data_IF_216944249351
#
_entry.id   IF_216944249351
#
_cell.length_a   1.000
_cell.length_b   1.000
_cell.length_c   1.000
_cell.angle_alpha   90.00
_cell.angle_beta   90.00
_cell.angle_gamma   90.00
#
_symmetry.space_group_name_H-M   'P 1'
#
loop_
_entity.id
_entity.type
_entity.pdbx_description
1 polymer ?
#
# COMPACT_ATOMS: atom_id res chain seq x y z
N UNK A 1 7.93 48.69 -38.16
CA UNK A 1 8.82 47.70 -37.74
C UNK A 1 9.35 47.34 -36.45
N UNK A 2 9.04 46.72 -36.14
CA UNK A 2 8.96 46.28 -34.63
C UNK A 2 10.43 45.94 -33.85
N UNK A 3 11.31 46.47 -33.26
CA UNK A 3 12.62 46.28 -33.04
C UNK A 3 12.66 44.74 -32.39
N UNK A 4 13.08 43.69 -32.81
CA UNK A 4 14.06 42.93 -32.29
C UNK A 4 14.99 43.84 -30.71
N UNK A 5 14.60 43.26 -30.04
CA UNK A 5 15.44 43.66 -28.90
C UNK A 5 16.49 42.29 -28.78
N UNK A 6 17.51 42.54 -29.17
CA UNK A 6 18.82 41.12 -29.43
C UNK A 6 18.67 40.67 -27.83
N UNK A 7 18.29 39.27 -27.56
CA UNK A 7 18.67 38.30 -26.64
C UNK A 7 19.94 38.06 -26.65
N UNK A 8 21.17 38.79 -27.71
CA UNK A 8 22.41 38.37 -26.86
C UNK A 8 22.99 39.26 -26.14
N UNK A 9 22.50 40.06 -25.46
CA UNK A 9 22.78 41.65 -24.39
C UNK A 9 22.04 41.32 -23.61
N UNK A 10 21.68 40.30 -23.45
CA UNK A 10 20.65 39.79 -22.05
C UNK A 10 21.54 38.83 -21.01
N UNK A 11 21.79 37.98 -22.41
CA UNK A 11 22.91 36.73 -22.18
C UNK A 11 24.11 37.20 -21.21
N UNK A 12 24.88 38.10 -22.15
CA UNK A 12 26.13 38.73 -22.09
C UNK A 12 26.25 39.21 -20.57
N UNK A 13 25.25 39.92 -20.14
CA UNK A 13 24.78 40.42 -19.05
C UNK A 13 25.01 39.78 -17.75
N UNK A 14 23.61 38.61 -17.76
CA UNK A 14 24.16 37.55 -16.80
C UNK A 14 25.60 36.52 -16.36
N UNK A 15 26.32 36.80 -18.24
CA UNK A 15 27.51 35.70 -18.07
C UNK A 15 28.56 36.58 -17.15
N UNK A 16 28.49 37.86 -16.67
CA UNK A 16 28.84 38.98 -16.18
C UNK A 16 28.91 38.46 -14.66
N UNK A 17 27.26 38.49 -14.18
CA UNK A 17 26.68 38.06 -13.17
C UNK A 17 27.61 36.76 -12.33
N UNK A 18 28.09 35.35 -13.07
CA UNK A 18 28.66 34.55 -12.70
C UNK A 18 29.89 34.95 -11.76
N UNK A 19 29.87 34.25 -10.31
CA UNK A 19 31.41 34.46 -9.78
C UNK A 19 32.44 33.40 -10.84
N UNK A 20 33.52 34.22 -11.03
CA UNK A 20 34.56 33.17 -11.25
C UNK A 20 35.40 31.74 -10.69
N UNK A 21 34.81 30.59 -11.74
CA UNK A 21 34.82 29.18 -11.15
C UNK A 21 34.03 28.26 -11.22
N UNK A 22 32.58 29.19 -11.03
CA UNK A 22 31.20 28.40 -11.34
C UNK A 22 31.36 28.01 -12.29
N UNK A 23 31.22 26.47 -12.74
CA UNK A 23 30.58 25.98 -13.89
C UNK A 23 29.01 25.30 -14.44
N UNK A 24 28.75 25.90 -15.44
CA UNK A 24 27.53 25.87 -15.49
C UNK A 24 27.20 24.69 -15.38
N UNK A 25 25.82 23.66 -14.29
CA UNK A 25 25.18 23.15 -14.43
C UNK A 25 24.32 21.86 -15.74
N UNK A 26 24.85 22.44 -16.77
CA UNK A 26 24.12 22.01 -18.30
C UNK A 26 25.24 22.88 -19.40
N UNK A 27 25.88 21.82 -19.83
CA UNK A 27 26.31 22.48 -21.37
C UNK A 27 26.21 22.92 -22.54
N UNK A 28 24.49 22.98 -22.87
CA UNK A 28 23.66 23.12 -23.52
C UNK A 28 22.11 23.26 -23.06
N UNK A 29 21.29 24.06 -23.80
CA UNK A 29 20.13 24.38 -23.91
C UNK A 29 19.02 23.20 -23.63
N UNK A 30 19.77 22.24 -24.68
CA UNK A 30 19.23 20.68 -25.04
C UNK A 30 18.82 20.08 -23.68
N UNK A 31 20.07 19.85 -23.19
CA UNK A 31 20.17 19.34 -21.93
C UNK A 31 19.77 19.95 -20.14
N UNK A 32 19.63 21.05 -20.58
CA UNK A 32 18.83 21.89 -19.63
C UNK A 32 16.94 21.46 -19.58
N UNK A 33 16.55 21.45 -20.92
CA UNK A 33 15.25 21.37 -21.46
C UNK A 33 15.32 19.77 -20.66
N UNK A 34 15.62 19.16 -21.06
CA UNK A 34 15.74 17.38 -21.10
C UNK A 34 15.54 17.42 -19.39
N UNK A 35 16.91 17.93 -18.23
CA UNK A 35 16.77 17.77 -17.24
C UNK A 35 14.93 18.54 -16.57
N UNK A 36 14.86 19.50 -17.42
CA UNK A 36 13.55 20.23 -16.57
C UNK A 36 12.19 19.35 -16.87
N UNK A 37 12.70 18.90 -18.25
CA UNK A 37 11.02 17.88 -18.51
C UNK A 37 11.07 16.90 -17.51
N UNK A 38 12.61 16.09 -16.78
CA UNK A 38 12.32 15.00 -16.02
C UNK A 38 12.25 15.74 -14.74
N UNK A 39 12.55 16.13 -14.13
CA UNK A 39 12.19 16.98 -13.21
C UNK A 39 10.78 17.31 -12.84
N UNK A 40 10.43 17.87 -13.95
CA UNK A 40 8.82 18.34 -14.24
C UNK A 40 7.93 16.63 -14.07
N UNK A 41 8.25 15.78 -14.94
CA UNK A 41 7.58 14.43 -14.41
C UNK A 41 7.73 13.92 -13.07
N UNK A 42 8.74 14.14 -12.58
CA UNK A 42 9.17 13.04 -10.92
C UNK A 42 8.44 14.18 -10.22
N UNK A 43 7.82 15.30 -10.36
CA UNK A 43 7.42 16.47 -9.30
C UNK A 43 5.67 16.14 -9.64
N UNK A 44 5.36 16.22 -10.94
CA UNK A 44 4.05 15.71 -10.91
C UNK A 44 3.65 13.95 -10.74
N UNK A 45 4.79 13.22 -10.51
CA UNK A 45 4.65 11.81 -9.85
C UNK A 45 4.28 11.87 -8.57
N UNK A 46 5.37 12.81 -8.05
CA UNK A 46 5.31 13.00 -6.60
C UNK A 46 4.00 13.39 -5.81
N UNK A 47 3.42 14.87 -6.53
CA UNK A 47 2.40 15.63 -6.55
C UNK A 47 1.09 14.17 -6.48
N UNK A 48 1.34 13.44 -7.29
CA UNK A 48 -0.14 12.65 -7.98
C UNK A 48 0.19 11.39 -6.54
N UNK A 49 1.23 10.89 -6.16
CA UNK A 49 0.92 9.84 -5.04
C UNK A 49 0.87 10.59 -4.09
N UNK A 50 1.10 12.11 -3.73
CA UNK A 50 0.88 12.72 -2.21
C UNK A 50 -0.61 12.83 -2.37
N UNK A 51 -1.18 13.76 -3.61
CA UNK A 51 -3.12 13.72 -3.60
C UNK A 51 -3.67 12.32 -3.42
N UNK A 52 -3.09 11.14 -3.43
CA UNK A 52 -3.70 9.29 -3.62
C UNK A 52 -3.46 9.30 -2.07
N UNK A 53 -2.91 9.60 -1.71
CA UNK A 53 -2.47 9.35 -0.39
C UNK A 53 -3.46 10.31 0.74
N UNK A 54 -3.86 11.49 0.36
CA UNK A 54 -4.20 12.13 0.76
C UNK A 54 -5.73 11.82 0.83
N UNK A 55 -6.28 11.22 -0.35
CA UNK A 55 -7.33 10.63 -0.63
C UNK A 55 -7.71 9.64 0.29
N UNK A 56 -7.13 8.94 -0.25
CA UNK A 56 -7.08 7.10 0.54
C UNK A 56 -7.33 8.09 2.24
N UNK A 57 -6.54 8.43 2.94
CA UNK A 57 -6.62 8.97 3.97
C UNK A 57 -7.92 9.93 4.91
N UNK A 58 -8.36 10.30 4.02
CA UNK A 58 -9.31 11.39 3.98
C UNK A 58 -11.05 10.13 4.06
N UNK A 59 -10.93 8.89 2.83
CA UNK A 59 -11.91 8.29 2.94
C UNK A 59 -11.38 7.05 4.49
N UNK A 60 -10.45 6.31 4.47
CA UNK A 60 -10.17 5.56 5.43
C UNK A 60 -9.66 5.69 7.00
N UNK A 61 -9.65 7.29 6.90
CA UNK A 61 -8.54 8.00 7.66
C UNK A 61 -7.07 7.11 7.91
N UNK A 62 -6.51 7.53 8.85
CA UNK A 62 -5.01 7.87 8.19
C UNK A 62 -4.07 6.64 8.28
N UNK A 63 -3.97 6.07 6.29
CA UNK A 63 -3.76 4.63 6.06
C UNK A 63 -4.67 3.19 6.42
N UNK A 64 -5.91 3.61 7.11
CA UNK A 64 -6.75 2.90 7.60
C UNK A 64 -5.94 1.88 8.53
N UNK A 65 -4.92 2.21 9.44
CA UNK A 65 -4.16 1.00 10.34
C UNK A 65 -5.09 1.50 11.55
N UNK A 66 -5.53 0.67 12.09
CA UNK A 66 -6.02 0.93 13.41
C UNK A 66 -5.17 1.61 14.34
N UNK A 67 -5.71 2.32 15.33
CA UNK A 67 -4.90 2.99 16.12
C UNK A 67 -3.83 2.14 17.22
N UNK A 68 -4.63 0.85 17.57
CA UNK A 68 -3.94 -0.12 18.19
C UNK A 68 -2.88 -0.56 17.34
N UNK A 69 -2.61 -0.52 15.66
CA UNK A 69 -1.44 -0.99 15.61
C UNK A 69 -0.87 0.15 14.57
N UNK A 70 -0.78 1.43 14.81
CA UNK A 70 0.31 2.24 14.71
C UNK A 70 1.74 2.12 15.72
N UNK A 71 1.76 1.19 16.86
CA UNK A 71 2.91 0.98 17.32
C UNK A 71 3.22 -0.18 16.54
N UNK A 72 2.53 -0.86 15.52
CA UNK A 72 3.47 -2.25 15.04
C UNK A 72 4.72 -2.12 14.54
N UNK A 73 5.09 -3.00 14.95
CA UNK A 73 7.04 -2.72 14.30
C UNK A 73 7.57 -4.68 14.24
N UNK A 74 8.35 -4.54 13.25
CA UNK A 74 9.14 -6.17 13.41
C UNK A 74 9.75 -6.28 14.86
N UNK A 75 10.58 -5.12 15.25
CA UNK A 75 11.10 -5.07 16.78
C UNK A 75 10.40 -5.42 17.64
N UNK A 76 9.15 -5.00 17.60
CA UNK A 76 8.43 -5.38 19.06
C UNK A 76 7.12 -6.87 18.83
N UNK A 77 7.83 -7.25 17.71
CA UNK A 77 6.78 -8.79 17.53
C UNK A 77 7.61 -9.65 18.59
N UNK A 78 6.54 -10.34 19.32
CA UNK A 78 7.21 -11.50 19.95
C UNK A 78 6.99 -12.60 19.59
N UNK A 79 8.43 -13.03 19.86
CA UNK A 79 8.67 -14.19 19.22
C UNK A 79 9.18 -15.62 20.24
N UNK A 80 7.84 -16.36 20.13
CA UNK A 80 7.91 -17.78 21.18
C UNK A 80 8.40 -18.96 20.53
N UNK A 81 8.06 -19.34 19.16
CA UNK A 81 8.31 -19.89 18.19
C UNK A 81 8.84 -19.86 17.13
N UNK A 82 9.34 -20.92 16.54
CA UNK A 82 9.73 -21.38 14.97
C UNK A 82 9.37 -20.85 13.99
N UNK A 83 7.72 -21.00 14.04
CA UNK A 83 6.81 -20.54 13.04
C UNK A 83 6.69 -19.11 13.17
N UNK A 84 6.87 -18.09 14.25
CA UNK A 84 6.41 -16.69 14.63
C UNK A 84 8.04 -16.24 13.90
N UNK A 85 9.15 -17.08 14.15
CA UNK A 85 10.54 -16.56 13.52
C UNK A 85 10.33 -16.66 12.14
N UNK A 86 10.22 -17.71 11.65
CA UNK A 86 10.12 -17.58 9.94
C UNK A 86 9.02 -16.46 9.56
N UNK A 87 7.60 -16.67 10.02
CA UNK A 87 6.60 -15.39 9.49
C UNK A 87 6.96 -14.24 9.93
N UNK A 88 8.09 -13.39 11.28
CA UNK A 88 8.75 -11.72 11.30
C UNK A 88 9.87 -12.67 10.09
N UNK A 89 10.75 -13.08 10.19
CA UNK A 89 11.73 -12.91 8.65
C UNK A 89 10.94 -12.86 7.27
N UNK A 90 9.99 -13.60 6.72
CA UNK A 90 9.36 -13.66 5.35
C UNK A 90 8.24 -11.85 5.43
N UNK A 91 7.80 -11.51 6.75
CA UNK A 91 7.78 -10.28 6.90
C UNK A 91 8.74 -9.06 6.27
N UNK A 92 9.97 -9.14 7.04
CA UNK A 92 10.69 -8.47 7.02
C UNK A 92 10.96 -8.20 5.50
N UNK A 93 11.55 -9.57 5.13
CA UNK A 93 12.37 -9.68 3.66
C UNK A 93 11.37 -9.51 2.77
N UNK A 94 10.02 -9.38 2.69
CA UNK A 94 8.89 -8.71 1.74
C UNK A 94 9.02 -7.20 1.92
N UNK A 95 8.84 -6.78 3.12
CA UNK A 95 9.15 -5.39 3.10
C UNK A 95 10.33 -4.35 3.02
N UNK A 96 11.37 -5.20 2.74
CA UNK A 96 12.72 -5.12 2.48
C UNK A 96 13.14 -5.06 0.90
N UNK A 97 12.35 -6.12 -0.13
CA UNK A 97 12.18 -6.00 -0.99
C UNK A 97 10.72 -5.29 -1.86
N UNK A 98 10.35 -4.75 -1.33
CA UNK A 98 9.07 -4.07 -1.92
C UNK A 98 10.03 -3.16 -2.79
N UNK A 99 8.82 -3.24 -4.05
CA UNK A 99 9.05 -2.34 -5.41
C UNK A 99 10.20 -2.82 -5.85
N UNK A 100 11.23 -3.42 -6.02
CA UNK A 100 11.51 -4.72 -6.82
C UNK A 100 10.96 -5.51 -7.45
N UNK A 101 9.51 -5.98 -7.26
CA UNK A 101 8.36 -6.57 -7.96
C UNK A 101 7.06 -6.34 -7.19
N UNK A 102 5.94 -7.14 -7.84
CA UNK A 102 4.96 -6.89 -7.13
C UNK A 102 4.02 -7.95 -6.52
N UNK A 103 5.02 -8.28 -5.74
CA UNK A 103 4.82 -9.71 -4.93
C UNK A 103 3.66 -9.65 -4.06
N UNK A 104 2.64 -10.21 -3.81
CA UNK A 104 1.44 -10.47 -3.24
C UNK A 104 1.40 -11.49 -1.54
N UNK A 105 0.90 -10.90 -0.77
CA UNK A 105 1.13 -11.98 0.74
C UNK A 105 -0.16 -12.15 0.88
N UNK A 106 -0.26 -13.07 1.54
CA UNK A 106 -1.35 -14.32 2.51
C UNK A 106 -1.14 -13.90 3.90
N UNK A 107 -1.86 -13.85 4.75
CA UNK A 107 -1.93 -14.46 5.84
C UNK A 107 -2.86 -15.12 7.08
N UNK A 108 -2.55 -16.42 6.84
CA UNK A 108 -3.41 -17.46 6.93
C UNK A 108 -3.60 -17.45 8.35
N UNK A 109 -4.46 -18.10 9.37
CA UNK A 109 -4.81 -18.92 10.84
C UNK A 109 -5.44 -17.67 11.81
N UNK A 110 -5.39 -18.59 12.99
CA UNK A 110 -6.21 -18.33 13.91
C UNK A 110 -6.11 -16.91 14.18
N UNK A 111 -7.66 -16.26 14.96
CA UNK A 111 -7.43 -15.02 15.69
C UNK A 111 -6.34 -14.64 16.70
N UNK A 112 -5.58 -13.51 16.89
CA UNK A 112 -4.95 -13.50 17.95
C UNK A 112 -3.20 -13.88 17.71
N UNK A 113 -3.45 -14.42 16.66
CA UNK A 113 -1.29 -15.14 16.39
C UNK A 113 -0.65 -14.33 15.55
N UNK A 114 -0.82 -12.62 15.58
CA UNK A 114 -0.02 -11.89 14.95
C UNK A 114 -0.42 -11.31 14.02
N UNK A 115 -1.47 -11.94 12.91
CA UNK A 115 -1.21 -11.06 11.56
C UNK A 115 -1.44 -9.73 11.02
N UNK A 116 -2.26 -9.72 12.15
CA UNK A 116 -2.72 -8.08 12.00
C UNK A 116 -0.96 -7.29 12.18
N UNK A 117 -0.46 -7.63 13.36
CA UNK A 117 0.33 -6.79 13.55
C UNK A 117 1.95 -7.15 12.83
N UNK A 118 2.37 -7.69 12.07
CA UNK A 118 2.81 -8.05 11.12
C UNK A 118 2.63 -7.32 9.83
N UNK A 119 1.07 -7.38 9.46
CA UNK A 119 0.74 -6.73 8.10
C UNK A 119 0.87 -5.44 8.77
N UNK A 120 0.53 -4.90 10.29
CA UNK A 120 0.61 -3.42 10.20
C UNK A 120 2.37 -2.71 10.33
N UNK A 121 3.07 -3.88 10.88
CA UNK A 121 4.48 -3.74 10.58
C UNK A 121 5.18 -3.42 9.25
N UNK A 122 4.80 -4.36 8.01
CA UNK A 122 4.93 -3.76 6.79
C UNK A 122 4.09 -2.92 6.56
N UNK A 123 3.02 -2.09 6.95
CA UNK A 123 2.46 -1.21 6.37
C UNK A 123 3.42 -0.06 7.06
N UNK A 124 3.43 -0.05 8.43
CA UNK A 124 4.34 1.18 8.87
C UNK A 124 5.54 1.51 8.74
N UNK A 125 6.15 0.26 8.00
CA UNK A 125 7.53 0.02 7.88
C UNK A 125 7.49 0.97 5.81
N UNK A 126 6.86 0.55 5.32
CA UNK A 126 6.34 0.87 3.91
C UNK A 126 5.87 2.57 3.82
N UNK A 127 5.10 2.86 4.86
CA UNK A 127 4.88 4.16 5.13
C UNK A 127 6.36 4.80 5.75
N UNK A 128 6.84 4.49 6.30
CA UNK A 128 8.29 5.31 6.63
C UNK A 128 9.20 5.69 5.73
N UNK A 129 9.33 4.78 4.89
CA UNK A 129 10.08 4.95 3.35
C UNK A 129 9.23 5.36 2.40
N UNK A 130 8.19 6.36 2.30
CA UNK A 130 7.23 6.99 1.72
C UNK A 130 6.67 6.59 0.63
N UNK A 131 5.99 5.01 0.72
CA UNK A 131 5.16 4.44 0.18
C UNK A 131 3.73 4.76 0.92
N UNK A 132 2.91 4.34 -0.07
CA UNK A 132 1.65 4.74 0.12
C UNK A 132 0.55 3.37 0.45
N UNK A 133 0.10 3.29 1.69
CA UNK A 133 -0.54 1.91 2.42
C UNK A 133 -2.02 2.31 2.66
N UNK A 134 -2.55 1.24 2.55
CA UNK A 134 -3.51 1.04 2.88
C UNK A 134 -4.44 -0.44 3.27
N UNK A 135 -4.86 -0.07 4.69
CA UNK A 135 -5.23 -1.21 5.43
C UNK A 135 -6.74 -0.84 4.98
N UNK A 136 -7.77 -2.14 5.22
CA UNK A 136 -9.06 -1.99 5.12
C UNK A 136 -9.52 -3.35 5.41
N UNK A 137 -10.56 -3.20 6.46
CA UNK A 137 -11.32 -4.47 6.41
C UNK A 137 -12.47 -4.69 5.72
N UNK A 138 -12.58 -5.90 5.45
CA UNK A 138 -14.01 -6.47 4.39
C UNK A 138 -15.36 -5.55 5.07
N UNK A 139 -15.71 -5.57 5.65
CA UNK A 139 -16.82 -5.15 6.50
C UNK A 139 -16.80 -3.14 6.33
N UNK A 140 -15.76 -3.02 6.34
CA UNK A 140 -15.72 -1.22 6.42
C UNK A 140 -15.60 -1.28 4.84
N UNK A 141 -14.75 -1.69 4.03
CA UNK A 141 -15.13 -1.48 2.58
C UNK A 141 -16.20 -1.84 1.89
N UNK A 142 -17.03 -2.89 2.26
CA UNK A 142 -18.31 -3.09 2.39
C UNK A 142 -19.60 -1.97 2.83
N UNK A 143 -18.98 -1.25 3.51
CA UNK A 143 -19.53 -0.45 4.41
C UNK A 143 -19.81 1.38 3.50
N UNK A 144 -18.60 1.67 2.53
CA UNK A 144 -17.96 2.36 1.78
C UNK A 144 -18.76 2.31 0.57
N UNK A 145 -18.83 1.09 0.06
CA UNK A 145 -19.33 0.74 -0.92
C UNK A 145 -21.06 0.99 -1.14
N UNK A 146 -21.47 0.55 -0.08
CA UNK A 146 -22.93 0.86 -0.17
C UNK A 146 -23.25 2.78 0.29
N UNK A 147 -22.01 3.53 0.73
CA UNK A 147 -22.23 4.80 1.04
C UNK A 147 -22.60 5.16 -0.20
N UNK A 148 -21.83 4.96 -0.99
CA UNK A 148 -21.61 5.28 -2.57
C UNK A 148 -23.09 4.73 -3.24
N UNK A 149 -24.01 4.58 -2.94
CA UNK A 149 -25.40 3.94 -3.43
C UNK A 149 -25.97 5.42 -2.92
N UNK A 150 -25.86 5.87 -1.99
CA UNK A 150 -26.58 6.99 -0.99
C UNK A 150 -26.12 8.07 -1.40
N UNK A 151 -25.43 8.50 -2.71
CA UNK A 151 -25.25 9.71 -3.11
C UNK A 151 -23.68 10.53 -2.63
N UNK A 152 -22.89 9.41 -1.98
CA UNK A 152 -21.96 10.23 -1.60
C UNK A 152 -20.48 9.73 -2.45
N UNK A 153 -19.49 9.35 -2.69
CA UNK A 153 -18.43 9.13 -3.62
C UNK A 153 -18.90 8.07 -4.53
N UNK A 154 -18.74 8.23 -5.78
CA UNK A 154 -18.98 7.32 -7.11
C UNK A 154 -18.02 5.84 -6.88
N UNK A 155 -18.65 5.10 -6.77
CA UNK A 155 -18.10 3.33 -6.58
C UNK A 155 -16.88 3.13 -7.11
N UNK A 156 -16.41 4.29 -8.77
CA UNK A 156 -15.84 3.97 -9.37
C UNK A 156 -14.51 4.97 -9.02
N UNK A 157 -14.81 6.11 -8.26
CA UNK A 157 -14.04 6.64 -7.48
C UNK A 157 -13.15 6.15 -6.39
N UNK A 158 -14.52 5.38 -5.67
CA UNK A 158 -13.30 4.44 -4.08
C UNK A 158 -12.97 3.13 -4.64
N UNK A 159 -13.07 2.27 -5.93
CA UNK A 159 -11.89 1.44 -6.61
C UNK A 159 -11.29 2.12 -7.05
N UNK A 160 -11.19 3.30 -7.60
CA UNK A 160 -9.95 3.95 -8.12
C UNK A 160 -8.62 4.47 -6.89
N UNK A 161 -9.44 4.80 -5.90
CA UNK A 161 -8.86 4.95 -4.98
C UNK A 161 -7.91 4.21 -4.20
N UNK A 162 -8.70 2.85 -3.73
CA UNK A 162 -8.30 1.34 -3.81
C UNK A 162 -6.83 1.02 -4.43
N UNK A 163 -7.24 0.94 -5.80
CA UNK A 163 -6.20 0.51 -6.96
C UNK A 163 -4.78 1.19 -6.87
N UNK A 164 -4.85 2.46 -6.75
CA UNK A 164 -3.75 3.52 -6.30
C UNK A 164 -2.31 3.44 -5.42
N UNK A 165 -2.72 3.02 -4.40
CA UNK A 165 -2.03 2.69 -3.58
C UNK A 165 -0.74 1.84 -3.75
N UNK A 166 -0.03 2.07 -3.06
CA UNK A 166 1.45 1.50 -3.83
C UNK A 166 0.93 0.21 -3.19
N UNK A 167 0.93 0.02 -1.39
CA UNK A 167 0.02 -1.36 -0.95
C UNK A 167 -1.41 -1.75 -0.44
N UNK A 168 -2.29 -2.43 -0.73
CA UNK A 168 -3.63 -2.83 -0.34
C UNK A 168 -3.45 -4.06 0.58
N UNK A 169 -3.94 -3.40 1.83
CA UNK A 169 -3.85 -4.89 3.05
C UNK A 169 -5.55 -5.07 2.98
N UNK A 170 -5.89 -6.42 2.99
CA UNK A 170 -7.49 -6.42 3.47
C UNK A 170 -7.59 -7.39 4.32
N UNK A 171 -7.81 -6.63 5.49
CA UNK A 171 -8.11 -7.52 6.48
C UNK A 171 -9.70 -8.28 6.91
N UNK A 172 -9.76 -9.00 7.48
CA UNK A 172 -10.96 -10.03 7.86
C UNK A 172 -11.56 -10.79 6.37
N UNK A 173 -10.83 -10.90 5.70
CA UNK A 173 -11.06 -11.66 4.07
C UNK A 173 -11.79 -12.79 4.58
N UNK A 174 -13.03 -13.34 4.42
CA UNK A 174 -14.06 -14.47 4.59
C UNK A 174 -15.04 -14.22 5.86
N UNK A 175 -15.11 -13.37 6.45
CA UNK A 175 -15.94 -13.04 7.56
C UNK A 175 -16.71 -12.68 6.64
N UNK A 176 -16.93 -12.33 5.88
CA UNK A 176 -18.15 -12.29 4.69
C UNK A 176 -19.58 -13.01 4.99
N UNK A 177 -20.88 -12.09 5.03
CA UNK A 177 -22.05 -12.96 4.88
C UNK A 177 -22.76 -13.87 3.62
N UNK A 178 -21.72 -13.90 2.84
CA UNK A 178 -21.51 -14.51 1.72
C UNK A 178 -22.91 -13.69 0.10
N UNK A 179 -22.77 -12.51 0.62
CA UNK A 179 -23.73 -11.82 -0.65
C UNK A 179 -22.77 -12.19 -1.95
N UNK A 180 -23.42 -12.57 -2.91
CA UNK A 180 -23.08 -12.58 -4.47
C UNK A 180 -22.33 -11.12 -5.05
N UNK A 181 -22.63 -10.18 -4.34
CA UNK A 181 -22.16 -8.75 -4.49
C UNK A 181 -20.78 -8.40 -4.01
N UNK A 182 -20.79 -8.65 -2.79
CA UNK A 182 -19.68 -8.64 -1.76
C UNK A 182 -18.45 -9.33 -2.68
N UNK A 183 -18.54 -10.72 -3.03
CA UNK A 183 -17.27 -11.68 -3.61
C UNK A 183 -16.79 -10.81 -4.89
N UNK A 184 -17.96 -10.30 -5.84
CA UNK A 184 -18.02 -9.23 -7.31
C UNK A 184 -17.04 -8.58 -6.88
N UNK A 185 -17.44 -7.27 -5.93
CA UNK A 185 -16.56 -6.38 -5.17
C UNK A 185 -14.58 -6.26 -4.94
N UNK A 186 -14.95 -7.71 -3.99
CA UNK A 186 -13.71 -8.16 -3.46
C UNK A 186 -12.97 -8.51 -4.81
N UNK A 187 -13.37 -9.68 -5.61
CA UNK A 187 -12.35 -9.87 -6.90
C UNK A 187 -12.02 -8.90 -7.59
N UNK A 188 -12.75 -8.37 -7.88
CA UNK A 188 -13.02 -6.62 -9.12
C UNK A 188 -11.68 -5.79 -8.05
N UNK A 189 -11.33 -5.64 -7.37
CA UNK A 189 -10.30 -4.93 -6.44
C UNK A 189 -9.33 -5.29 -6.73
N UNK A 190 -8.86 -6.80 -6.22
CA UNK A 190 -7.94 -7.72 -5.91
C UNK A 190 -7.57 -8.40 -7.71
N UNK A 191 -8.53 -8.38 -8.69
CA UNK A 191 -8.31 -8.69 -10.18
C UNK A 191 -7.45 -7.20 -11.09
N UNK A 192 -8.34 -5.94 -10.64
CA UNK A 192 -7.59 -4.70 -10.94
C UNK A 192 -6.32 -4.00 -10.52
N UNK A 193 -5.90 -4.72 -8.87
CA UNK A 193 -4.78 -4.10 -8.74
C UNK A 193 -3.35 -5.26 -9.35
N UNK A 194 -3.77 -6.46 -9.51
CA UNK A 194 -2.98 -7.59 -9.90
C UNK A 194 -2.98 -7.52 -11.61
N UNK A 195 -3.60 -6.98 -11.99
CA UNK A 195 -3.48 -6.77 -13.66
C UNK A 195 -3.05 -5.06 -13.89
N UNK A 196 -2.49 -4.26 -13.20
CA UNK A 196 -1.71 -3.00 -12.81
C UNK A 196 -0.39 -3.43 -11.99
N UNK A 197 -0.27 -4.53 -12.09
CA UNK A 197 1.15 -4.94 -11.77
C UNK A 197 1.15 -4.58 -9.81
N UNK A 198 0.08 -4.30 -9.41
CA UNK A 198 -0.03 -3.55 -7.59
C UNK A 198 -0.30 -4.73 -7.14
N UNK A 199 0.95 -5.00 -5.59
CA UNK A 199 0.39 -5.82 -4.90
C UNK A 199 -0.41 -5.53 -3.54
N UNK A 200 -1.32 -6.74 -3.34
CA UNK A 200 -1.96 -7.22 -1.90
C UNK A 200 -1.64 -7.62 -1.49
N UNK A 201 -2.10 -7.33 -0.23
CA UNK A 201 -1.87 -7.95 1.06
C UNK A 201 -3.21 -8.63 1.33
N UNK A 202 -3.57 -9.98 1.95
CA UNK A 202 -4.79 -10.55 2.18
C UNK A 202 -4.52 -11.20 3.96
N UNK A 203 -5.11 -10.69 4.60
CA UNK A 203 -5.54 -11.51 5.86
C UNK A 203 -6.65 -12.06 6.45
N UNK A 204 -6.44 -13.46 6.83
CA UNK A 204 -7.78 -14.19 6.78
C UNK A 204 -8.08 -14.72 8.25
N UNK A 205 -8.76 -15.84 8.40
CA UNK A 205 -9.08 -16.83 9.23
C UNK A 205 -9.30 -18.34 8.65
N UNK A 206 -9.40 -18.11 7.06
CA UNK A 206 -9.19 -19.30 6.01
C UNK A 206 -7.98 -19.91 6.43
N UNK A 207 -8.33 -21.54 5.75
CA UNK A 207 -7.11 -21.98 5.26
C UNK A 207 -7.04 -22.32 3.85
N UNK A 208 -6.04 -22.38 3.06
CA UNK A 208 -5.99 -22.68 1.74
C UNK A 208 -6.87 -22.84 0.80
N UNK A 209 -7.96 -24.18 1.38
CA UNK A 209 -9.42 -24.38 0.40
C UNK A 209 -10.50 -23.44 0.41
N UNK A 210 -10.86 -23.52 1.77
CA UNK A 210 -11.69 -22.24 1.98
C UNK A 210 -11.37 -20.47 1.45
N UNK A 211 -10.18 -20.48 0.96
CA UNK A 211 -9.82 -19.22 0.80
C UNK A 211 -10.00 -19.24 -0.77
N UNK A 212 -9.68 -20.59 -1.17
CA UNK A 212 -10.00 -20.94 -2.77
C UNK A 212 -11.51 -20.93 -3.32
N UNK A 213 -12.42 -21.56 -2.26
CA UNK A 213 -13.79 -21.26 -2.40
C UNK A 213 -14.60 -19.64 -2.61
N UNK A 214 -13.92 -18.99 -1.20
CA UNK A 214 -14.42 -17.29 -1.66
C UNK A 214 -13.72 -16.64 -2.73
N UNK A 215 -12.42 -16.67 -3.08
CA UNK A 215 -12.09 -15.97 -4.17
C UNK A 215 -12.07 -16.63 -5.41
N UNK A 216 -12.21 -17.86 -5.59
CA UNK A 216 -11.92 -18.25 -6.84
C UNK A 216 -10.29 -18.76 -7.19
N UNK A 217 -10.49 -19.97 -7.32
CA UNK A 217 -9.17 -20.27 -8.13
C UNK A 217 -8.00 -19.64 -9.10
N UNK A 218 -8.67 -18.26 -9.74
CA UNK A 218 -8.04 -17.56 -10.88
C UNK A 218 -7.25 -16.39 -9.89
N UNK A 219 -8.12 -15.78 -8.86
CA UNK A 219 -7.44 -15.12 -7.72
C UNK A 219 -6.16 -15.87 -6.92
N UNK A 220 -6.41 -16.91 -6.19
CA UNK A 220 -5.11 -17.35 -5.83
C UNK A 220 -3.89 -17.54 -6.76
N UNK A 221 -4.20 -18.03 -7.74
CA UNK A 221 -3.27 -18.32 -8.79
C UNK A 221 -2.55 -17.13 -9.30
N UNK A 222 -3.17 -16.01 -9.33
CA UNK A 222 -2.65 -14.43 -9.57
C UNK A 222 -2.14 -14.45 -7.79
N UNK A 223 -2.42 -13.69 -6.89
CA UNK A 223 -1.63 -13.78 -5.80
C UNK A 223 -0.51 -14.37 -5.77
N UNK A 224 -0.30 -15.64 -6.58
CA UNK A 224 0.79 -16.32 -6.53
C UNK A 224 2.33 -15.67 -7.52
N UNK A 225 1.61 -14.78 -8.34
CA UNK A 225 2.79 -14.55 -9.19
C UNK A 225 3.92 -13.27 -8.32
N UNK A 226 4.62 -13.28 -9.29
CA UNK A 226 5.77 -12.67 -8.92
C UNK A 226 6.37 -13.17 -7.48
N UNK A 227 6.64 -14.24 -6.84
CA UNK A 227 7.31 -14.65 -5.55
C UNK A 227 5.93 -14.80 -4.67
N UNK A 228 4.76 -14.35 -5.11
CA UNK A 228 3.23 -14.03 -3.33
C UNK A 228 3.48 -15.20 -2.54
N UNK A 229 3.59 -14.75 -1.36
CA UNK A 229 3.93 -15.28 -0.20
C UNK A 229 2.88 -15.58 0.61
N UNK A 230 2.73 -17.06 1.16
CA UNK A 230 1.92 -17.89 2.13
C UNK A 230 2.37 -17.80 2.97
N UNK A 231 2.13 -17.24 3.93
CA UNK A 231 2.40 -17.76 5.72
C UNK A 231 0.90 -18.34 6.79
N UNK A 232 0.89 -19.74 7.30
CA UNK A 232 0.61 -19.85 7.70
C UNK A 232 0.97 -20.19 9.42
N UNK A 233 -0.22 -18.94 10.59
CA UNK A 233 -0.22 -18.81 11.13
C UNK A 233 -0.52 -19.74 12.16
N UNK A 234 -0.25 -20.97 12.44
CA UNK A 234 -0.39 -21.91 12.73
C UNK A 234 0.02 -22.38 14.67
N UNK A 235 -0.01 -21.69 15.37
CA UNK A 235 0.29 -21.20 17.13
C UNK A 235 -0.32 -20.55 17.92
N UNK A 236 -0.45 -20.88 19.17
CA UNK A 236 -1.30 -20.04 19.95
C UNK A 236 -1.53 -18.33 19.49
N UNK A 237 -2.94 -18.07 20.46
CA UNK A 237 -3.38 -16.92 20.34
C UNK A 237 -2.13 -16.05 21.15
N UNK A 238 -1.89 -14.95 20.85
CA UNK A 238 -0.57 -14.28 22.17
C UNK A 238 -1.90 -13.54 22.95
N UNK A 239 -3.31 -13.19 22.52
CA UNK A 239 -3.93 -12.68 23.43
C UNK A 239 -4.04 -13.52 24.98
N UNK A 240 -3.87 -15.04 24.86
CA UNK A 240 -3.80 -15.73 26.15
C UNK A 240 -2.57 -14.80 27.03
N UNK A 241 -1.58 -14.15 26.57
CA UNK A 241 -0.61 -13.68 27.28
C UNK A 241 -0.67 -12.36 27.88
N UNK A 242 -1.96 -11.45 27.01
CA UNK A 242 -2.48 -10.39 27.55
C UNK A 242 -3.49 -10.20 28.60
N UNK A 243 -3.58 -9.63 29.65
CA UNK A 243 -4.22 -9.71 31.08
C UNK A 243 -5.55 -10.12 30.64
N UNK A 244 -6.12 -11.31 31.32
CA UNK A 244 -7.46 -11.99 31.17
C UNK A 244 -8.18 -10.85 31.85
N UNK A 245 -9.57 -10.84 31.20
CA UNK A 245 -10.88 -10.43 31.74
C UNK A 245 -11.08 -10.83 32.84
N UNK A 246 -11.26 -9.57 33.76
CA UNK A 246 -11.92 -10.43 35.77
C UNK A 246 -13.36 -10.21 35.26
N UNK A 247 -13.62 -11.58 35.56
CA UNK A 247 -15.28 -11.68 35.76
C UNK A 247 -15.36 -10.44 37.24
N UNK A 248 -15.98 -9.53 37.24
CA UNK A 248 -16.76 -8.95 38.14
C UNK A 248 -17.84 -9.71 38.48
N UNK A 249 -18.13 -10.77 39.70
CA UNK A 249 -19.07 -11.39 40.32
C UNK A 249 -20.03 -10.26 41.20
#
# INVERSE_FOLDING_TARGET
>A
MKNMIGTGSALERLKKLIPPGVEPKFGSVEEWRTWQAEEGRKRCEELEKQNQRARAEKIFGRAGIQDLHRGCTFANYQVESDGQRRALSMAKSYAQQFGSGFASFVFSGAPGTGKNHLAAAIGNHLLAGGRSVLVVTIPDLMLRVRECYDGGQSEASLLDDLCHVDLLILDEVGIQRGSSGEKVILNQVIDRRLSSMRPVGILTNLNYESLRETLGIRILDRLQMDGGMWVNFEWDSYRKNVRHLRVVK
#
